data_IF_180089018248
#
_entry.id   IF_180089018248
#
_cell.length_a   1.000
_cell.length_b   1.000
_cell.length_c   1.000
_cell.angle_alpha   90.00
_cell.angle_beta   90.00
_cell.angle_gamma   90.00
#
_symmetry.space_group_name_H-M   'P 1'
#
loop_
_entity.id
_entity.type
_entity.pdbx_description
1 polymer ?
#
# COMPACT_ATOMS: atom_id res chain seq x y z
N UNK A 1 -47.02 5.20 33.40
CA UNK A 1 -46.66 4.55 31.94
C UNK A 1 -46.09 4.87 31.24
N UNK A 2 -46.88 5.91 30.49
CA UNK A 2 -46.54 6.38 29.24
C UNK A 2 -44.69 7.33 29.31
N UNK A 3 -44.60 7.67 31.38
CA UNK A 3 -43.25 8.72 31.14
C UNK A 3 -41.81 8.25 31.48
N UNK A 4 -42.09 6.76 31.91
CA UNK A 4 -40.95 5.54 31.83
C UNK A 4 -41.18 5.09 30.33
N UNK A 5 -41.91 4.99 29.60
CA UNK A 5 -41.88 4.14 28.44
C UNK A 5 -41.01 5.30 27.41
N UNK A 6 -40.86 6.66 27.57
CA UNK A 6 -40.16 7.41 27.09
C UNK A 6 -38.61 7.60 27.54
N UNK A 7 -38.53 7.11 28.89
CA UNK A 7 -36.79 6.73 29.14
C UNK A 7 -36.34 5.41 28.83
N UNK A 8 -37.15 4.71 28.83
CA UNK A 8 -37.10 3.42 28.03
C UNK A 8 -36.41 3.37 26.64
N UNK A 9 -37.41 3.98 25.99
CA UNK A 9 -36.95 4.14 24.43
C UNK A 9 -36.00 5.03 24.21
N UNK A 10 -35.70 6.10 25.35
CA UNK A 10 -34.27 6.94 25.08
C UNK A 10 -32.86 6.33 25.30
N UNK A 11 -33.19 5.42 26.56
CA UNK A 11 -31.96 4.31 26.89
C UNK A 11 -31.68 3.47 25.66
N UNK A 12 -32.93 2.54 25.25
CA UNK A 12 -32.77 1.98 24.07
C UNK A 12 -31.91 2.62 22.85
N UNK A 13 -32.38 3.86 22.35
CA UNK A 13 -31.88 4.65 21.40
C UNK A 13 -30.43 4.91 21.98
N UNK A 14 -29.93 4.90 22.74
CA UNK A 14 -28.95 5.40 22.88
C UNK A 14 -27.59 4.55 23.08
N UNK A 15 -28.21 3.16 23.61
CA UNK A 15 -27.36 1.99 23.65
C UNK A 15 -27.25 1.19 22.36
N UNK A 16 -28.21 1.59 21.04
CA UNK A 16 -27.95 1.19 19.77
C UNK A 16 -26.82 2.10 19.23
N UNK A 17 -26.53 3.33 19.60
CA UNK A 17 -25.37 4.31 19.05
C UNK A 17 -24.11 4.21 19.83
N UNK A 18 -23.86 3.37 20.46
CA UNK A 18 -22.37 2.94 20.98
C UNK A 18 -22.21 1.61 20.27
N UNK A 19 -23.08 0.64 19.59
CA UNK A 19 -22.64 -0.50 19.11
C UNK A 19 -21.46 -0.04 17.78
N UNK A 20 -20.03 -0.39 18.15
CA UNK A 20 -19.23 -0.22 16.83
C UNK A 20 -19.41 -1.16 15.75
N UNK A 21 -20.10 0.09 14.45
CA UNK A 21 -20.56 -0.64 13.04
C UNK A 21 -19.22 -1.09 12.55
N UNK A 22 -18.49 -2.24 12.29
CA UNK A 22 -17.39 -2.84 11.53
C UNK A 22 -17.91 -1.98 10.33
N UNK A 23 -16.53 -1.70 9.67
CA UNK A 23 -16.65 -1.05 8.42
C UNK A 23 -15.79 -2.06 8.01
N UNK A 24 -16.60 -2.22 6.59
CA UNK A 24 -16.24 -3.47 5.51
C UNK A 24 -15.27 -2.74 4.41
N UNK A 25 -13.86 -2.21 4.86
CA UNK A 25 -13.44 -1.47 3.91
C UNK A 25 -13.16 -2.44 2.79
N UNK A 26 -12.68 -2.36 1.44
CA UNK A 26 -12.23 -3.57 0.59
C UNK A 26 -10.57 -2.83 0.76
N UNK A 27 -9.62 -4.00 1.10
CA UNK A 27 -8.54 -3.14 0.87
C UNK A 27 -8.21 -2.91 -0.38
N UNK A 28 -7.37 -1.99 -0.85
CA UNK A 28 -7.04 -1.18 -2.14
C UNK A 28 -5.49 -1.33 -2.28
N UNK A 29 -5.09 -2.37 -3.07
CA UNK A 29 -3.41 -2.55 -3.65
C UNK A 29 -3.40 -0.84 -3.96
N UNK A 30 -1.78 -0.34 -2.78
CA UNK A 30 -1.38 0.79 -2.67
C UNK A 30 0.02 0.86 -3.32
N UNK A 31 -0.90 0.58 -4.62
CA UNK A 31 0.29 1.11 -6.09
C UNK A 31 0.51 2.31 -5.61
N UNK A 32 1.81 2.19 -6.21
CA UNK A 32 2.96 3.34 -6.32
C UNK A 32 3.36 4.05 -7.41
N UNK A 33 2.82 5.51 -7.60
CA UNK A 33 3.37 6.27 -8.63
C UNK A 33 4.62 6.68 -8.77
N UNK A 34 6.15 6.79 -9.50
CA UNK A 34 7.27 7.77 -8.64
C UNK A 34 7.81 8.72 -9.94
N UNK A 35 6.92 9.77 -10.18
CA UNK A 35 7.20 10.78 -11.48
C UNK A 35 8.09 11.72 -11.34
N UNK A 36 9.21 11.29 -11.85
CA UNK A 36 10.44 12.22 -11.93
C UNK A 36 11.08 12.45 -10.57
N UNK A 37 10.50 11.90 -9.89
CA UNK A 37 11.10 12.23 -8.35
C UNK A 37 11.98 10.68 -8.17
N UNK A 38 12.05 11.11 -6.87
CA UNK A 38 13.01 9.58 -5.85
C UNK A 38 11.79 9.04 -5.18
N UNK A 39 12.14 7.49 -4.91
CA UNK A 39 11.83 6.77 -3.89
C UNK A 39 12.49 5.99 -3.21
N UNK A 40 12.19 5.63 -1.78
CA UNK A 40 12.96 4.57 -1.03
C UNK A 40 11.72 3.69 -0.63
N UNK A 41 11.62 2.22 -0.96
CA UNK A 41 10.78 1.24 -0.12
C UNK A 41 12.03 0.71 0.81
N UNK A 42 11.91 1.45 2.16
CA UNK A 42 12.96 1.06 3.10
C UNK A 42 12.71 -0.22 3.50
N UNK A 43 14.08 -0.54 4.23
CA UNK A 43 14.54 -2.12 4.82
C UNK A 43 13.14 -2.75 5.73
N UNK A 44 12.69 -4.06 5.35
CA UNK A 44 11.48 -4.54 6.13
C UNK A 44 10.16 -3.78 5.91
N UNK A 45 9.94 -2.81 4.65
CA UNK A 45 9.16 -2.51 4.40
C UNK A 45 8.17 -3.51 3.33
N UNK A 46 6.91 -3.15 3.59
CA UNK A 46 5.79 -4.00 2.38
C UNK A 46 4.79 -3.01 1.82
N UNK A 47 5.23 -2.72 0.25
CA UNK A 47 4.51 -2.52 -0.61
C UNK A 47 3.47 -3.12 -1.41
N UNK A 48 2.72 -3.26 -0.41
CA UNK A 48 1.27 -4.00 -0.91
C UNK A 48 0.37 -3.13 -2.69
N UNK A 49 0.87 -3.31 -3.42
CA UNK A 49 0.53 -3.03 -4.75
C UNK A 49 2.00 -2.96 -5.32
N UNK A 50 1.44 -2.19 -6.78
CA UNK A 50 2.70 -2.26 -7.85
C UNK A 50 3.22 -0.50 -8.01
N UNK A 51 4.82 -0.98 -7.91
CA UNK A 51 5.56 0.17 -8.17
C UNK A 51 5.40 0.62 -9.94
N UNK A 52 5.54 1.87 -10.26
CA UNK A 52 5.59 2.91 -11.27
C UNK A 52 6.18 3.79 -11.09
N UNK A 53 7.66 3.71 -12.42
CA UNK A 53 8.43 4.85 -12.19
C UNK A 53 8.37 4.90 -13.33
N UNK A 54 8.19 6.58 -13.49
CA UNK A 54 8.43 7.34 -14.52
C UNK A 54 9.17 8.61 -14.83
N UNK A 55 10.34 7.94 -15.20
CA UNK A 55 11.31 9.30 -15.39
C UNK A 55 12.04 9.92 -13.91
N UNK A 56 12.10 8.80 -13.10
CA UNK A 56 12.51 8.97 -11.76
C UNK A 56 13.47 8.27 -11.37
N UNK A 57 13.51 7.64 -10.12
CA UNK A 57 14.66 6.82 -9.77
C UNK A 57 13.82 5.80 -8.14
N UNK A 58 13.78 4.89 -7.81
CA UNK A 58 13.69 3.73 -6.84
C UNK A 58 14.80 3.34 -7.17
N UNK A 59 15.02 3.03 -4.76
CA UNK A 59 15.66 2.25 -4.36
C UNK A 59 14.68 0.97 -3.90
N UNK A 60 14.26 0.00 -3.97
CA UNK A 60 13.94 -1.19 -3.19
C UNK A 60 15.28 -1.82 -2.19
N UNK A 61 14.81 -1.78 -0.87
CA UNK A 61 16.23 -1.67 0.08
C UNK A 61 16.17 -3.63 0.14
N UNK A 62 16.96 -4.10 1.69
CA UNK A 62 17.23 -5.34 1.73
C UNK A 62 16.06 -5.92 2.70
N UNK A 63 15.22 -7.39 2.58
CA UNK A 63 14.25 -6.93 3.37
C UNK A 63 12.76 -6.51 2.56
N UNK A 64 12.45 -5.39 1.93
CA UNK A 64 11.39 -5.52 1.62
C UNK A 64 11.17 -5.96 0.26
N UNK A 65 10.05 -5.95 0.34
CA UNK A 65 8.86 -6.50 -0.50
C UNK A 65 8.01 -5.65 -1.08
N UNK A 66 8.04 -6.01 -2.27
CA UNK A 66 6.70 -5.41 -3.54
C UNK A 66 6.13 -6.49 -3.93
N UNK A 67 4.57 -6.58 -3.71
CA UNK A 67 3.34 -7.82 -3.71
C UNK A 67 3.09 -7.64 -5.34
N UNK A 68 3.09 -6.61 -6.31
CA UNK A 68 2.80 -6.18 -7.19
C UNK A 68 3.84 -6.33 -8.39
N UNK A 69 3.51 -6.13 -9.61
CA UNK A 69 4.71 -5.65 -10.75
C UNK A 69 5.18 -4.53 -10.24
N UNK A 70 6.99 -4.16 -11.03
CA UNK A 70 7.50 -3.24 -10.83
C UNK A 70 7.77 -2.98 -11.86
N UNK A 71 7.06 -1.70 -12.60
CA UNK A 71 7.53 -1.17 -13.85
C UNK A 71 8.30 0.23 -14.13
N UNK A 72 9.39 -0.15 -14.42
CA UNK A 72 10.35 1.26 -14.70
C UNK A 72 10.43 2.01 -16.47
N UNK A 73 9.56 2.76 -16.60
CA UNK A 73 9.28 4.27 -18.00
C UNK A 73 10.24 5.15 -18.05
N UNK A 74 11.42 4.67 -17.79
CA UNK A 74 12.58 6.16 -18.17
C UNK A 74 12.93 6.27 -16.70
N UNK A 75 14.17 6.05 -16.38
CA UNK A 75 14.62 6.35 -15.52
C UNK A 75 15.85 5.10 -14.87
N UNK A 76 15.75 4.80 -12.96
CA UNK A 76 16.35 4.06 -12.60
C UNK A 76 15.98 3.64 -11.24
N UNK A 77 16.35 1.98 -11.56
CA UNK A 77 15.46 0.93 -10.15
C UNK A 77 16.73 0.71 -9.97
N UNK A 78 16.99 0.55 -8.86
CA UNK A 78 17.62 -0.79 -7.79
C UNK A 78 17.22 -1.64 -6.58
N UNK A 79 17.20 -2.72 -7.29
CA UNK A 79 16.56 -3.80 -6.44
C UNK A 79 17.73 -4.39 -5.65
N UNK A 80 17.28 -4.76 -4.41
CA UNK A 80 17.51 -5.51 -3.50
C UNK A 80 16.97 -6.18 -2.50
N UNK A 81 15.72 -6.16 -2.50
CA UNK A 81 14.52 -6.76 -2.02
C UNK A 81 13.66 -7.53 -3.05
N UNK A 82 12.43 -8.19 -2.88
CA UNK A 82 11.42 -9.39 -2.89
C UNK A 82 10.44 -8.50 -4.33
N UNK A 83 10.51 -8.78 -5.13
CA UNK A 83 9.47 -8.11 -6.24
C UNK A 83 9.12 -9.82 -6.47
N UNK A 84 7.55 -10.00 -5.96
CA UNK A 84 6.51 -11.11 -6.21
C UNK A 84 6.40 -11.60 -7.50
N UNK A 85 5.90 -9.88 -8.08
CA UNK A 85 5.09 -10.27 -9.53
C UNK A 85 6.31 -9.25 -10.56
N UNK A 86 6.09 -9.01 -11.75
CA UNK A 86 6.90 -8.93 -13.04
C UNK A 86 7.75 -7.49 -13.00
N UNK A 87 8.92 -7.21 -13.10
CA UNK A 87 10.46 -6.53 -12.92
C UNK A 87 10.37 -5.80 -14.71
N UNK A 88 9.79 -5.00 -15.19
CA UNK A 88 9.20 -4.50 -16.30
C UNK A 88 10.38 -3.29 -16.73
N UNK A 89 11.36 -3.31 -17.31
CA UNK A 89 11.72 -2.32 -17.86
C UNK A 89 11.84 -1.72 -19.13
N UNK A 90 11.51 -0.31 -19.58
CA UNK A 90 11.70 0.12 -20.30
C UNK A 90 12.25 1.35 -20.67
N UNK A 91 13.20 2.15 -21.97
CA UNK A 91 13.81 2.90 -21.70
C UNK A 91 14.46 3.35 -20.67
N UNK A 92 14.99 3.16 -19.72
CA UNK A 92 15.62 2.78 -18.20
C UNK A 92 16.72 2.39 -17.89
N UNK A 93 17.22 1.84 -16.84
CA UNK A 93 18.19 1.03 -15.74
C UNK A 93 17.59 0.33 -14.91
N UNK A 94 18.19 -0.93 -15.15
CA UNK A 94 17.56 -1.80 -13.68
C UNK A 94 18.70 -2.51 -12.91
N UNK A 95 18.81 -2.15 -11.35
CA UNK A 95 19.88 -2.55 -10.79
C UNK A 95 19.50 -3.50 -10.03
N UNK A 96 19.92 -5.04 -10.28
CA UNK A 96 19.54 -5.96 -9.38
C UNK A 96 20.71 -6.32 -8.69
N UNK A 97 20.78 -6.27 -7.65
CA UNK A 97 21.73 -6.25 -6.11
C UNK A 97 21.70 -7.77 -5.75
N UNK A 98 22.40 -8.17 -4.98
CA UNK A 98 22.54 -9.22 -4.22
C UNK A 98 21.39 -10.16 -3.81
N UNK A 99 20.62 -9.50 -3.45
CA UNK A 99 19.65 -9.88 -2.64
C UNK A 99 18.14 -9.80 -3.71
N UNK A 100 18.28 -9.14 -4.92
CA UNK A 100 17.06 -9.48 -5.62
C UNK A 100 16.55 -10.72 -5.54
N UNK A 101 15.52 -11.16 -5.53
CA UNK A 101 14.41 -12.28 -6.25
C UNK A 101 13.21 -11.66 -6.98
#
# INVERSE_FOLDING_TARGET
MKKYMKYIILIATLILLVVPSTAMAMELQDDRVVAGGTFTLESGEILDGSLIIFGGSAAIEEDSIVEGDVVVLGGIVSVNGVVEGNLVGVGGVVNLKEHAT
#
